data_IF_449208668340
#
_entry.id   IF_449208668340
#
_cell.length_a   1.000
_cell.length_b   1.000
_cell.length_c   1.000
_cell.angle_alpha   90.00
_cell.angle_beta   90.00
_cell.angle_gamma   90.00
#
_symmetry.space_group_name_H-M   'P 1'
#
loop_
_entity.id
_entity.type
_entity.pdbx_description
1 polymer ?
#
# COMPACT_ATOMS: atom_id res chain seq x y z
N UNK A 1 -21.20 7.54 9.44
CA UNK A 1 -20.06 7.87 10.25
C UNK A 1 -19.53 9.41 10.12
N UNK A 2 -19.14 9.64 10.96
CA UNK A 2 -18.35 10.96 11.40
C UNK A 2 -17.04 10.97 9.99
N UNK A 3 -16.76 11.72 9.17
CA UNK A 3 -15.57 11.31 7.94
C UNK A 3 -14.07 11.46 8.74
N UNK A 4 -14.10 12.26 9.87
CA UNK A 4 -12.63 11.98 10.60
C UNK A 4 -12.50 10.52 11.53
N UNK A 5 -13.54 9.71 11.62
CA UNK A 5 -13.62 8.56 12.53
C UNK A 5 -13.24 7.96 11.15
N UNK A 6 -13.74 7.81 9.97
CA UNK A 6 -13.33 7.24 8.82
C UNK A 6 -12.01 7.24 8.44
N UNK A 7 -11.43 8.75 8.08
CA UNK A 7 -10.10 8.83 8.16
C UNK A 7 -8.99 8.09 9.16
N UNK A 8 -9.32 8.39 10.17
CA UNK A 8 -8.74 7.65 11.29
C UNK A 8 -8.40 6.39 11.38
N UNK A 9 -9.95 5.62 11.05
CA UNK A 9 -9.37 4.09 10.62
C UNK A 9 -8.93 3.97 9.42
N UNK A 10 -9.00 4.94 8.45
CA UNK A 10 -8.56 4.43 6.94
C UNK A 10 -7.06 4.14 6.95
N UNK A 11 -6.27 5.42 8.06
CA UNK A 11 -4.80 5.91 8.40
C UNK A 11 -4.82 4.37 9.21
N UNK A 12 -5.48 3.67 10.11
CA UNK A 12 -5.01 2.89 10.94
C UNK A 12 -4.86 1.48 10.26
N UNK A 13 -5.49 1.55 9.11
CA UNK A 13 -5.33 0.25 8.01
C UNK A 13 -4.23 0.45 7.10
N UNK A 14 -3.56 1.68 6.81
CA UNK A 14 -2.23 2.21 6.15
C UNK A 14 -1.38 1.54 6.93
N UNK A 15 -1.24 2.16 8.27
CA UNK A 15 0.05 1.77 9.07
C UNK A 15 0.01 0.52 9.14
N UNK A 16 -1.14 -0.38 9.38
CA UNK A 16 -1.07 -2.02 9.35
C UNK A 16 -0.59 -2.84 7.92
N UNK A 17 -0.66 -2.38 7.02
CA UNK A 17 -0.67 -2.80 5.59
C UNK A 17 0.88 -2.91 5.50
N UNK A 18 1.17 -1.34 5.82
CA UNK A 18 2.75 -1.00 5.95
C UNK A 18 3.32 -1.74 6.63
N UNK A 19 3.05 -2.43 7.76
CA UNK A 19 3.70 -3.36 8.80
C UNK A 19 4.07 -4.53 8.17
N UNK A 20 2.62 -5.39 7.93
CA UNK A 20 2.19 -6.76 7.47
C UNK A 20 3.14 -6.81 5.84
N UNK A 21 3.43 -5.73 5.31
CA UNK A 21 4.18 -5.56 3.96
C UNK A 21 5.73 -6.23 4.38
N UNK A 22 6.54 -5.09 5.05
CA UNK A 22 7.59 -4.91 5.87
C UNK A 22 8.06 -6.44 6.23
N UNK A 23 7.20 -6.92 7.73
CA UNK A 23 7.21 -8.37 8.36
C UNK A 23 7.27 -9.44 6.88
N UNK A 24 6.25 -9.17 5.94
CA UNK A 24 6.60 -10.36 4.62
C UNK A 24 7.84 -10.23 3.83
N UNK A 25 8.17 -9.09 3.28
CA UNK A 25 9.06 -8.52 2.67
C UNK A 25 10.61 -9.12 3.43
N UNK A 26 10.85 -9.08 4.45
CA UNK A 26 12.05 -8.84 5.67
C UNK A 26 12.08 -10.73 5.66
N UNK A 27 10.73 -11.21 5.85
CA UNK A 27 11.07 -12.43 5.77
C UNK A 27 11.07 -13.38 4.85
N UNK A 28 10.94 -12.86 3.60
CA UNK A 28 11.23 -13.87 2.09
C UNK A 28 13.05 -13.45 2.14
N UNK A 29 13.51 -12.50 2.57
CA UNK A 29 14.80 -12.03 2.67
C UNK A 29 15.70 -13.05 3.33
N UNK A 30 15.02 -13.42 4.53
CA UNK A 30 15.52 -14.89 5.73
C UNK A 30 14.87 -16.08 5.10
N UNK A 31 14.56 -16.63 6.39
CA UNK A 31 14.22 -18.30 5.71
C UNK A 31 12.89 -18.09 4.84
N UNK A 32 11.71 -17.82 5.08
CA UNK A 32 10.60 -17.06 4.64
C UNK A 32 9.64 -17.97 5.27
N UNK A 33 9.90 -18.57 6.60
CA UNK A 33 9.11 -19.88 7.32
C UNK A 33 8.02 -18.36 7.89
N UNK A 34 7.81 -17.21 8.34
CA UNK A 34 6.73 -16.22 8.40
C UNK A 34 6.09 -15.89 7.27
N UNK A 35 6.98 -15.31 6.30
CA UNK A 35 5.74 -15.22 4.98
C UNK A 35 4.64 -16.55 4.45
N UNK A 36 5.61 -17.89 4.67
CA UNK A 36 4.72 -19.19 4.31
C UNK A 36 3.88 -19.35 5.70
N UNK A 37 3.39 -18.78 6.90
CA UNK A 37 2.46 -18.48 7.72
C UNK A 37 0.90 -17.82 7.25
N UNK A 38 0.31 -18.70 7.01
CA UNK A 38 -1.27 -18.70 6.35
C UNK A 38 -2.07 -17.55 7.16
N UNK A 39 -1.80 -17.48 8.56
CA UNK A 39 -2.34 -16.90 9.66
C UNK A 39 -1.53 -15.39 8.56
N UNK A 40 0.00 -15.01 8.85
CA UNK A 40 0.12 -13.86 8.25
C UNK A 40 -0.36 -13.27 6.83
N UNK A 41 -0.61 -14.58 6.30
CA UNK A 41 -1.09 -13.82 4.40
C UNK A 41 -2.65 -13.47 4.64
N UNK A 42 -3.15 -14.45 5.67
CA UNK A 42 -4.80 -13.87 5.63
C UNK A 42 -4.89 -12.46 6.33
N UNK A 43 -4.60 -12.54 7.20
CA UNK A 43 -4.35 -11.14 7.78
C UNK A 43 -3.85 -10.09 6.99
N UNK A 44 -2.58 -10.05 6.70
CA UNK A 44 -2.43 -9.19 4.92
C UNK A 44 -3.42 -8.99 4.35
N UNK A 45 -3.88 -9.77 3.53
CA UNK A 45 -4.42 -9.70 2.44
C UNK A 45 -5.95 -9.36 3.05
N UNK A 46 -6.63 -9.40 4.17
CA UNK A 46 -7.65 -8.94 5.11
C UNK A 46 -7.70 -7.07 5.10
N UNK A 47 -6.30 -6.89 5.42
CA UNK A 47 -6.19 -5.51 5.77
C UNK A 47 -5.65 -4.70 4.85
N UNK A 48 -5.13 -5.01 3.61
CA UNK A 48 -5.10 -4.67 2.23
C UNK A 48 -6.65 -4.57 1.99
N UNK A 49 -7.40 -5.33 2.16
CA UNK A 49 -8.81 -5.48 1.14
C UNK A 49 -9.64 -3.97 1.97
N UNK A 50 -9.65 -4.33 3.14
CA UNK A 50 -10.20 -3.00 4.49
C UNK A 50 -9.85 -1.84 4.05
N UNK A 51 -8.44 -1.62 3.60
CA UNK A 51 -7.70 -0.96 3.41
C UNK A 51 -8.06 0.37 1.75
N UNK A 52 -8.30 -0.30 0.83
CA UNK A 52 -8.98 0.03 -0.18
C UNK A 52 -10.77 -0.25 -0.26
N UNK A 53 -11.26 -0.85 0.52
CA UNK A 53 -12.80 -0.32 0.88
C UNK A 53 -12.89 0.64 1.55
N UNK A 54 -11.97 1.28 2.68
CA UNK A 54 -12.13 2.37 3.48
C UNK A 54 -11.45 3.60 2.36
N UNK A 55 -10.70 3.38 1.67
CA UNK A 55 -9.97 4.36 0.79
C UNK A 55 -11.28 4.78 -0.26
N UNK A 56 -12.13 4.08 -0.89
CA UNK A 56 -12.93 4.18 -1.76
C UNK A 56 -13.98 5.15 -1.23
N UNK A 57 -14.26 4.25 0.02
CA UNK A 57 -15.32 5.07 0.81
C UNK A 57 -15.10 6.66 1.09
N UNK A 58 -13.99 6.88 1.70
CA UNK A 58 -13.39 7.91 2.00
C UNK A 58 -13.22 8.95 0.64
N UNK A 59 -13.07 8.61 -0.83
CA UNK A 59 -13.30 9.42 -1.96
C UNK A 59 -14.52 9.67 -2.52
N UNK A 60 -15.25 8.66 -2.25
CA UNK A 60 -16.94 9.00 -2.20
C UNK A 60 -17.74 10.28 -1.28
N UNK A 61 -16.96 9.78 -0.15
CA UNK A 61 -17.69 10.91 1.27
C UNK A 61 -17.01 12.40 1.13
N UNK A 62 -15.89 12.23 0.48
CA UNK A 62 -15.46 13.78 -0.18
C UNK A 62 -15.59 14.53 -0.83
N UNK A 63 -16.60 13.38 -1.71
CA UNK A 63 -16.93 13.84 -3.07
C UNK A 63 -15.75 14.07 -4.15
N UNK A 64 -14.80 13.31 -4.38
CA UNK A 64 -13.41 13.48 -4.79
C UNK A 64 -13.72 12.62 -6.09
N UNK A 65 -13.41 13.23 -7.47
CA UNK A 65 -13.10 12.61 -8.45
C UNK A 65 -11.88 12.36 -9.50
N UNK A 66 -11.57 11.15 -9.21
CA UNK A 66 -10.28 10.96 -9.59
C UNK A 66 -9.59 11.07 -11.23
N UNK A 67 -10.79 11.32 -11.71
CA UNK A 67 -10.82 11.85 -13.98
C UNK A 67 -10.09 13.67 -13.16
N UNK A 68 -10.49 14.70 -11.83
CA UNK A 68 -10.73 15.79 -11.47
C UNK A 68 -9.50 16.15 -10.72
N UNK A 69 -8.70 15.07 -10.29
CA UNK A 69 -7.61 15.07 -9.25
C UNK A 69 -6.99 14.04 -9.56
N UNK A 70 -5.66 15.33 -10.01
CA UNK A 70 -4.85 14.17 -10.91
C UNK A 70 -3.51 13.70 -9.83
N UNK A 71 -3.20 14.20 -7.92
CA UNK A 71 -3.38 13.46 -7.24
C UNK A 71 -3.83 12.40 -6.56
N UNK A 72 -4.63 12.22 -7.11
CA UNK A 72 -6.16 11.29 -6.28
C UNK A 72 -5.72 10.10 -7.77
N UNK A 73 -5.54 10.05 -8.68
CA UNK A 73 -4.98 9.42 -9.77
C UNK A 73 -3.81 8.72 -9.83
N UNK A 74 -2.76 9.58 -9.43
CA UNK A 74 -1.68 9.05 -9.48
C UNK A 74 -1.21 8.26 -8.07
N UNK A 75 -1.95 8.60 -7.65
CA UNK A 75 -2.21 7.90 -5.99
C UNK A 75 -2.98 6.64 -6.07
N UNK A 76 -3.66 6.38 -7.33
CA UNK A 76 -4.54 4.86 -7.76
C UNK A 76 -3.14 4.14 -8.09
N UNK A 77 -2.70 4.69 -9.48
CA UNK A 77 -1.49 3.91 -9.83
C UNK A 77 -0.43 3.61 -9.27
N UNK A 78 0.15 4.32 -8.31
CA UNK A 78 0.95 3.82 -7.46
C UNK A 78 0.74 2.65 -6.71
N UNK A 79 -0.47 2.61 -5.74
CA UNK A 79 -0.87 1.55 -5.27
C UNK A 79 -0.83 0.44 -5.81
N UNK A 80 -1.55 -0.03 -7.55
CA UNK A 80 -1.54 -1.03 -8.64
C UNK A 80 0.33 -0.85 -8.68
N UNK A 81 1.20 -0.16 -8.82
CA UNK A 81 2.46 -0.37 -8.48
C UNK A 81 2.73 -1.34 -7.43
N UNK A 82 2.81 -0.68 -6.37
CA UNK A 82 3.23 -1.23 -5.15
C UNK A 82 2.47 -3.03 -4.94
N UNK A 83 1.16 -3.15 -5.24
CA UNK A 83 1.02 -4.21 -5.07
C UNK A 83 1.92 -5.30 -6.20
N UNK A 84 2.31 -4.85 -7.23
CA UNK A 84 3.22 -5.50 -8.42
C UNK A 84 4.07 -5.60 -8.01
N UNK A 85 4.84 -4.37 -7.12
CA UNK A 85 6.11 -4.99 -6.57
C UNK A 85 5.94 -6.11 -5.45
N UNK A 86 4.83 -6.28 -4.51
CA UNK A 86 4.88 -7.16 -3.80
C UNK A 86 4.77 -8.66 -4.33
N UNK A 87 4.21 -8.69 -5.34
CA UNK A 87 4.08 -9.74 -6.31
C UNK A 87 5.92 -9.97 -6.51
N UNK A 88 6.68 -9.44 -7.21
CA UNK A 88 7.89 -9.37 -7.79
C UNK A 88 8.81 -9.99 -6.17
N UNK A 89 8.44 -9.24 -5.20
CA UNK A 89 9.36 -9.59 -4.11
C UNK A 89 8.95 -11.32 -3.31
N UNK A 90 7.96 -11.77 -3.90
CA UNK A 90 7.13 -12.93 -3.74
C UNK A 90 7.80 -13.83 -4.77
N UNK A 91 7.77 -13.80 -5.91
CA UNK A 91 7.94 -14.61 -6.66
C UNK A 91 10.08 -14.47 -7.13
N UNK A 92 10.63 -13.46 -6.90
CA UNK A 92 11.92 -13.51 -6.79
C UNK A 92 12.59 -14.38 -6.36
N UNK A 93 13.85 -15.16 -6.87
CA UNK A 93 14.36 -16.39 -6.33
C UNK A 93 15.75 -15.44 -6.09
N UNK A 94 16.23 -14.09 -6.99
CA UNK A 94 17.80 -13.88 -6.70
C UNK A 94 17.52 -12.59 -5.41
N UNK A 95 17.98 -13.44 -4.32
CA UNK A 95 18.27 -12.14 -3.40
C UNK A 95 18.16 -10.39 -3.81
N UNK A 96 19.64 -9.86 -4.54
CA UNK A 96 19.42 -8.50 -5.50
C UNK A 96 17.81 -8.42 -5.62
N UNK A 97 17.42 -8.89 -6.44
CA UNK A 97 16.35 -8.56 -7.01
C UNK A 97 14.83 -8.28 -6.14
N UNK A 98 15.01 -9.37 -5.02
CA UNK A 98 14.20 -8.89 -3.84
C UNK A 98 14.60 -7.19 -2.96
N UNK A 99 15.94 -7.53 -2.86
CA UNK A 99 16.46 -5.95 -2.35
C UNK A 99 15.96 -4.77 -3.54
N UNK A 100 16.41 -5.33 -4.68
CA UNK A 100 15.99 -3.40 -5.68
C UNK A 100 14.30 -3.67 -5.71
N UNK A 101 13.28 -4.53 -5.29
CA UNK A 101 11.86 -4.60 -5.52
C UNK A 101 11.47 -3.84 -3.87
N UNK A 102 11.98 -4.27 -2.87
CA UNK A 102 12.27 -3.60 -1.43
C UNK A 102 12.32 -2.52 -1.49
N UNK A 103 13.45 -1.71 -2.01
CA UNK A 103 13.84 -0.58 -2.24
C UNK A 103 12.74 0.36 -3.30
N UNK A 104 12.39 -0.36 -4.09
CA UNK A 104 11.51 0.42 -4.81
C UNK A 104 9.82 0.43 -4.72
N UNK A 105 9.68 -0.29 -3.54
CA UNK A 105 7.92 -0.49 -2.80
C UNK A 105 8.42 1.34 -1.74
N UNK A 106 9.37 1.13 -1.15
CA UNK A 106 9.81 2.04 -0.23
C UNK A 106 9.76 2.91 -0.94
N UNK A 107 9.89 3.52 -2.11
CA UNK A 107 9.61 4.75 -2.26
C UNK A 107 8.58 4.81 -3.32
N UNK A 108 7.74 3.82 -3.85
CA UNK A 108 6.45 4.16 -4.33
C UNK A 108 5.39 4.36 -3.00
N UNK A 109 6.17 3.81 -2.02
CA UNK A 109 4.65 4.39 -0.36
C UNK A 109 5.44 5.37 -0.36
N UNK A 110 7.04 6.00 -0.04
CA UNK A 110 6.38 7.99 -0.14
C UNK A 110 6.13 8.35 -0.72
N UNK A 111 6.37 8.11 -2.04
CA UNK A 111 5.56 8.81 -3.25
C UNK A 111 3.81 8.90 -2.77
N UNK A 112 3.32 7.56 -2.52
CA UNK A 112 1.62 7.89 -1.79
C UNK A 112 1.86 8.84 -0.84
N UNK A 113 2.49 8.26 0.15
CA UNK A 113 2.53 9.50 1.43
C UNK A 113 2.44 11.38 1.09
N UNK A 114 3.63 11.38 -0.21
CA UNK A 114 3.68 12.55 -0.62
C UNK A 114 2.30 13.00 -0.81
N UNK A 115 2.11 12.35 -1.87
CA UNK A 115 0.48 12.95 -2.77
C UNK A 115 -0.69 12.88 -1.47
N UNK A 116 -0.49 12.05 -0.39
CA UNK A 116 -1.89 12.29 0.54
C UNK A 116 -1.66 13.33 1.71
N UNK A 117 -0.35 14.11 1.60
CA UNK A 117 0.07 15.37 2.12
C UNK A 117 -0.08 16.30 1.30
N UNK A 118 0.41 16.70 0.17
CA UNK A 118 0.48 17.50 -0.65
C UNK A 118 -0.93 17.93 -1.24
N UNK A 119 -1.43 16.98 -1.58
CA UNK A 119 -2.53 16.94 -2.39
C UNK A 119 -2.51 17.63 -4.00
N UNK A 120 -1.32 17.60 -4.25
CA UNK A 120 -0.90 17.98 -5.65
C UNK A 120 -0.29 16.97 -6.15
N UNK A 121 -0.48 16.62 -7.17
CA UNK A 121 -0.07 15.60 -8.43
C UNK A 121 1.64 16.16 -9.04
N UNK A 122 2.44 14.83 -8.89
CA UNK A 122 4.05 15.20 -9.36
C UNK A 122 3.80 15.95 -10.41
N UNK A 123 2.48 16.09 -11.80
CA UNK A 123 2.73 16.33 -13.03
C UNK A 123 1.53 17.51 -13.17
N UNK A 124 1.14 18.08 -11.98
CA UNK A 124 0.19 19.11 -12.00
C UNK A 124 0.95 20.60 -12.49
#
# INVERSE_FOLDING_TARGET
MDYMALKHTHLLFVVLSIVLFYTRAFSRLGSGKLAANKGVFITSHSVDTLLLVTAVILAVTAGLNPAQQPWLLQKIVLVFGYIALGFVIAKASVKKTKYLALGAATLVLMAIAHLAVSKQGFFA
#
